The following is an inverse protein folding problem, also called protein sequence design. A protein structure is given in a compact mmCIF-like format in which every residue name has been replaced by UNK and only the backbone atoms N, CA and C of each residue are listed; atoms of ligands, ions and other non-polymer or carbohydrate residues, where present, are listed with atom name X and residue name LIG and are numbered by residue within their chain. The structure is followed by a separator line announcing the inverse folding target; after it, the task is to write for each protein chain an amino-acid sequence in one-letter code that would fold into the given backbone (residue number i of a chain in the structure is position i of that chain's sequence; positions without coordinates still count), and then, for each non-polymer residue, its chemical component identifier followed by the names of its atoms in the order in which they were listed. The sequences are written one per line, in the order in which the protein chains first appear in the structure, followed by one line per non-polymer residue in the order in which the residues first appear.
data_IF_994271087162
#
_entry.id   IF_994271087162
#
_cell.length_a   1.000
_cell.length_b   1.000
_cell.length_c   1.000
_cell.angle_alpha   90.00
_cell.angle_beta   90.00
_cell.angle_gamma   90.00
#
_symmetry.space_group_name_H-M   'P 1'
#
loop_
_entity.id
_entity.type
_entity.pdbx_description
1 polymer ?
#
# COMPACT_ATOMS: atom_id res chain seq x y z
N UNK A 1 34.35 -58.84 -23.63
CA UNK A 1 32.79 -58.30 -23.34
C UNK A 1 31.82 -58.34 -24.00
N UNK A 2 30.79 -59.31 -23.64
CA UNK A 2 29.57 -59.54 -24.90
C UNK A 2 28.99 -58.52 -25.09
N UNK A 3 28.37 -58.44 -26.26
CA UNK A 3 27.32 -57.30 -26.61
C UNK A 3 26.22 -57.09 -25.98
N UNK A 4 25.96 -57.85 -25.22
CA UNK A 4 24.85 -57.93 -24.32
C UNK A 4 25.13 -57.36 -22.91
N UNK A 5 26.12 -57.67 -22.56
CA UNK A 5 26.52 -56.64 -21.21
C UNK A 5 26.42 -54.97 -21.69
N UNK A 6 27.00 -54.76 -22.46
CA UNK A 6 26.73 -53.03 -23.13
C UNK A 6 25.42 -52.41 -23.00
N UNK A 7 23.96 -53.48 -23.51
CA UNK A 7 23.19 -52.84 -23.54
C UNK A 7 22.25 -52.72 -22.59
N UNK A 8 22.95 -53.46 -21.59
CA UNK A 8 21.73 -53.93 -20.41
C UNK A 8 22.84 -52.10 -19.65
N UNK A 9 23.85 -51.81 -19.64
CA UNK A 9 24.21 -51.13 -19.06
C UNK A 9 23.75 -49.53 -19.33
N UNK A 10 23.61 -49.50 -21.40
CA UNK A 10 22.96 -48.43 -21.61
C UNK A 10 21.37 -48.38 -21.68
N UNK A 11 20.78 -49.62 -21.62
CA UNK A 11 19.59 -49.63 -20.56
C UNK A 11 19.01 -48.98 -19.39
N UNK A 12 20.13 -48.96 -18.38
CA UNK A 12 20.16 -48.73 -16.94
C UNK A 12 20.37 -47.29 -17.29
N UNK A 13 21.41 -46.72 -17.86
CA UNK A 13 21.59 -45.03 -17.96
C UNK A 13 20.10 -43.93 -18.81
N UNK A 14 19.72 -45.01 -20.13
CA UNK A 14 18.19 -44.59 -20.48
C UNK A 14 17.29 -44.16 -19.32
N UNK A 15 17.20 -45.52 -18.57
CA UNK A 15 15.81 -45.68 -17.51
C UNK A 15 16.17 -44.50 -16.22
N UNK A 16 17.64 -44.34 -15.76
CA UNK A 16 17.93 -43.43 -15.30
C UNK A 16 17.47 -41.77 -15.21
N UNK A 17 17.71 -41.76 -17.04
CA UNK A 17 17.82 -40.15 -17.25
C UNK A 17 16.22 -39.84 -17.33
N UNK A 18 15.35 -41.05 -17.85
CA UNK A 18 14.24 -40.81 -17.99
C UNK A 18 13.53 -40.65 -16.44
N UNK A 19 13.44 -41.01 -15.26
CA UNK A 19 13.19 -41.22 -14.21
C UNK A 19 13.69 -39.49 -13.36
N UNK A 20 14.88 -39.01 -14.01
CA UNK A 20 15.36 -37.27 -13.68
C UNK A 20 14.22 -36.84 -13.93
N UNK A 21 14.42 -36.91 -15.84
CA UNK A 21 13.54 -35.56 -16.15
C UNK A 21 12.13 -35.68 -16.00
N UNK A 22 11.58 -36.54 -15.55
CA UNK A 22 10.15 -37.16 -14.87
C UNK A 22 10.56 -36.38 -13.61
N UNK A 23 11.12 -36.40 -12.83
CA UNK A 23 11.26 -36.15 -11.16
C UNK A 23 11.48 -34.25 -11.24
N UNK A 24 12.41 -33.91 -12.04
CA UNK A 24 12.88 -32.74 -12.83
C UNK A 24 11.30 -31.73 -13.29
N UNK A 25 10.83 -32.03 -13.95
CA UNK A 25 9.20 -31.94 -14.82
C UNK A 25 8.49 -31.74 -13.63
N UNK A 26 8.06 -32.90 -12.52
CA UNK A 26 7.40 -32.91 -11.61
C UNK A 26 7.19 -31.91 -10.60
N UNK A 27 8.23 -31.71 -10.31
CA UNK A 27 9.13 -30.59 -9.17
C UNK A 27 9.06 -29.43 -9.67
N UNK A 28 8.99 -29.16 -10.82
CA UNK A 28 8.95 -27.99 -11.61
C UNK A 28 7.72 -27.15 -11.69
N UNK A 29 6.84 -28.32 -11.92
CA UNK A 29 5.21 -28.26 -11.72
C UNK A 29 4.83 -27.76 -10.79
N UNK A 30 5.10 -28.69 -9.33
CA UNK A 30 4.96 -28.24 -8.36
C UNK A 30 5.26 -26.65 -7.82
N UNK A 31 6.21 -26.45 -7.56
CA UNK A 31 7.29 -24.97 -7.60
C UNK A 31 6.25 -23.86 -8.13
N UNK A 32 5.82 -24.22 -9.62
CA UNK A 32 5.45 -23.24 -10.08
C UNK A 32 3.64 -23.20 -9.94
N UNK A 33 2.96 -23.94 -9.28
CA UNK A 33 2.09 -23.94 -8.65
C UNK A 33 2.21 -23.39 -7.29
N UNK A 34 2.96 -23.50 -6.52
CA UNK A 34 3.01 -23.00 -5.07
C UNK A 34 3.26 -21.08 -5.42
N UNK A 35 4.63 -21.05 -6.59
CA UNK A 35 4.66 -19.48 -6.73
C UNK A 35 3.29 -18.88 -7.51
N UNK A 36 2.32 -19.61 -8.27
CA UNK A 36 1.51 -18.76 -8.83
C UNK A 36 0.47 -18.35 -7.37
N UNK A 37 0.07 -19.08 -6.48
CA UNK A 37 -0.52 -18.97 -4.88
C UNK A 37 0.14 -18.19 -4.82
N UNK A 38 1.22 -18.09 -4.39
CA UNK A 38 1.95 -16.90 -3.52
C UNK A 38 1.46 -15.52 -3.95
N UNK A 39 1.81 -15.72 -5.26
CA UNK A 39 1.65 -14.43 -6.03
C UNK A 39 0.02 -13.93 -6.18
N UNK A 40 -1.12 -14.81 -6.30
CA UNK A 40 -2.58 -14.41 -6.11
C UNK A 40 -2.72 -14.07 -4.62
N UNK A 41 -1.99 -14.78 -3.80
CA UNK A 41 -2.57 -14.13 -2.20
C UNK A 41 -1.48 -12.71 -2.09
N UNK A 42 -0.23 -12.60 -2.56
CA UNK A 42 0.22 -11.39 -2.50
C UNK A 42 -0.44 -10.02 -3.53
N UNK A 43 -1.30 -10.88 -4.72
CA UNK A 43 -1.66 -9.71 -5.08
C UNK A 43 -3.43 -9.37 -4.65
N UNK A 44 -4.07 -10.31 -3.90
CA UNK A 44 -5.15 -9.96 -3.15
C UNK A 44 -4.64 -9.05 -1.64
N UNK A 45 -3.75 -9.39 -1.33
CA UNK A 45 -3.51 -8.56 0.26
C UNK A 45 -3.19 -7.13 -0.24
N UNK A 46 -2.37 -6.95 -1.64
CA UNK A 46 -1.96 -5.52 -2.24
C UNK A 46 -3.14 -5.07 -2.46
N UNK A 47 -4.30 -5.83 -3.42
CA UNK A 47 -5.44 -4.77 -3.31
C UNK A 47 -6.31 -4.76 -2.09
N UNK A 48 -6.14 -5.24 -1.17
CA UNK A 48 -6.81 -5.42 0.07
C UNK A 48 -5.96 -3.79 0.63
N UNK A 49 -4.70 -3.61 1.13
CA UNK A 49 -3.92 -2.84 1.26
C UNK A 49 -4.18 -1.14 0.82
N UNK A 50 -4.20 -1.44 -0.76
CA UNK A 50 -4.76 -0.38 -1.53
C UNK A 50 -5.75 0.20 -1.46
N UNK A 51 -7.14 -0.88 -1.07
CA UNK A 51 -8.42 0.14 -0.66
C UNK A 51 -8.64 0.75 0.53
N UNK A 52 -7.76 -0.26 2.25
CA UNK A 52 -7.34 0.55 2.52
C UNK A 52 -6.78 2.17 3.06
N UNK A 53 -5.69 1.99 1.74
CA UNK A 53 -4.97 3.16 1.77
C UNK A 53 -5.74 4.41 1.23
N UNK A 54 -6.35 4.34 0.19
CA UNK A 54 -7.28 5.55 -0.09
C UNK A 54 -8.65 5.79 0.55
N UNK A 55 -8.95 4.76 1.49
CA UNK A 55 -9.40 5.25 3.25
C UNK A 55 -8.90 6.35 3.89
N UNK A 56 -7.81 5.42 4.47
CA UNK A 56 -6.75 6.67 5.24
C UNK A 56 -6.43 7.62 4.36
N UNK A 57 -6.56 8.28 3.02
CA UNK A 57 -5.71 9.20 2.52
C UNK A 57 -6.85 10.25 2.51
N UNK A 58 -8.12 9.68 1.90
CA UNK A 58 -9.23 10.49 2.23
C UNK A 58 -9.83 11.16 3.63
N UNK A 59 -9.59 10.24 4.67
CA UNK A 59 -9.67 10.55 6.08
C UNK A 59 -8.82 11.80 6.25
N UNK A 60 -7.76 11.46 5.95
CA UNK A 60 -6.56 12.78 6.26
C UNK A 60 -7.02 13.60 5.90
N UNK A 61 -7.37 13.68 4.54
CA UNK A 61 -7.94 15.49 3.59
C UNK A 61 -9.25 15.43 4.47
N UNK A 62 -9.73 14.98 4.66
CA UNK A 62 -11.36 15.66 5.02
C UNK A 62 -10.85 16.05 6.72
N UNK A 63 -10.40 15.56 7.72
CA UNK A 63 -9.65 15.57 8.41
C UNK A 63 -8.91 17.15 8.44
N UNK A 64 -8.03 17.39 8.10
CA UNK A 64 -7.25 18.26 7.49
C UNK A 64 -7.84 19.69 7.08
N UNK A 65 -8.81 19.38 6.13
CA UNK A 65 -9.73 19.90 5.60
C UNK A 65 -10.46 21.13 6.69
N UNK A 66 -11.50 19.85 7.68
CA UNK A 66 -12.29 20.06 8.73
C UNK A 66 -10.78 21.40 9.71
N UNK A 67 -10.33 20.89 10.00
CA UNK A 67 -9.51 21.41 11.19
C UNK A 67 -9.22 23.20 10.45
N UNK A 68 -9.05 22.91 9.13
CA UNK A 68 -8.41 24.03 8.48
C UNK A 68 -9.75 24.97 8.34
N UNK A 69 -11.05 24.55 8.30
CA UNK A 69 -11.83 25.67 8.08
C UNK A 69 -12.91 25.74 9.60
N UNK A 70 -12.21 24.91 10.87
CA UNK A 70 -12.55 25.23 11.86
C UNK A 70 -11.13 26.50 12.65
N UNK A 71 -10.44 26.82 12.10
CA UNK A 71 -9.15 27.26 12.37
C UNK A 71 -9.56 28.65 12.09
N UNK A 72 -9.76 29.52 13.56
CA UNK A 72 -10.06 30.70 13.76
C UNK A 72 -8.77 31.30 14.08
N UNK A 73 -8.08 32.29 13.21
CA UNK A 73 -6.90 33.49 13.81
C UNK A 73 -6.96 33.65 15.32
N UNK A 74 -6.00 33.25 16.03
CA UNK A 74 -5.54 34.10 17.46
C UNK A 74 -6.37 33.95 18.20
N UNK A 75 -7.43 32.36 18.13
CA UNK A 75 -8.41 31.82 19.57
C UNK A 75 -7.99 30.40 19.10
N UNK A 76 -7.73 29.88 17.66
CA UNK A 76 -7.81 28.61 17.39
C UNK A 76 -6.39 27.54 18.79
N UNK A 77 -6.87 26.33 19.10
CA UNK A 77 -5.95 25.71 19.97
C UNK A 77 -4.69 25.15 19.57
N UNK A 78 -4.76 25.39 17.78
CA UNK A 78 -3.28 25.08 17.08
C UNK A 78 -3.00 26.55 16.20
N UNK A 79 -1.94 26.39 15.96
CA UNK A 79 -1.05 27.23 14.73
C UNK A 79 -1.40 26.71 13.49
N UNK A 80 -1.11 27.29 12.39
CA UNK A 80 -1.95 26.64 11.18
C UNK A 80 -0.28 26.60 10.73
N UNK A 81 0.76 26.30 10.75
CA UNK A 81 2.03 25.41 10.73
C UNK A 81 2.08 24.42 11.31
N UNK A 82 1.47 24.31 12.29
CA UNK A 82 1.48 23.11 13.26
C UNK A 82 0.78 22.05 12.51
N UNK A 83 -0.72 22.56 11.94
CA UNK A 83 -1.48 21.53 10.97
C UNK A 83 -1.38 21.17 10.08
N UNK A 84 -0.52 22.13 8.97
CA UNK A 84 0.10 21.59 8.08
C UNK A 84 1.50 20.79 8.33
N UNK A 85 2.40 21.13 9.41
CA UNK A 85 3.42 20.13 9.51
C UNK A 85 3.03 18.55 10.11
N UNK A 86 2.23 19.07 10.93
CA UNK A 86 1.28 17.46 11.38
C UNK A 86 0.79 16.54 10.40
N UNK A 87 -0.39 17.41 9.19
CA UNK A 87 -0.39 16.50 8.22
C UNK A 87 0.51 16.02 7.37
N UNK A 88 1.47 17.06 7.25
CA UNK A 88 2.69 16.17 6.31
C UNK A 88 3.67 14.46 6.86
N UNK A 89 3.59 14.97 8.23
CA UNK A 89 4.43 14.30 9.13
C UNK A 89 3.39 12.97 9.36
N UNK A 90 2.68 13.04 9.50
CA UNK A 90 1.68 11.51 9.24
C UNK A 90 1.99 10.92 7.71
N UNK A 91 1.47 11.44 6.80
CA UNK A 91 1.62 11.72 5.34
C UNK A 91 3.17 10.83 5.19
N UNK A 92 4.23 11.32 5.67
CA UNK A 92 5.24 10.44 5.89
C UNK A 92 5.64 9.25 6.40
N UNK A 93 4.88 9.32 7.75
CA UNK A 93 5.32 8.20 8.39
C UNK A 93 4.36 7.10 7.62
N UNK A 94 3.44 7.50 7.08
CA UNK A 94 2.52 5.76 6.25
C UNK A 94 3.16 5.72 5.19
N UNK A 95 3.89 6.37 4.22
CA UNK A 95 4.52 6.36 3.12
C UNK A 95 5.85 5.58 3.76
N UNK A 96 6.61 5.66 4.74
CA UNK A 96 7.64 4.99 5.32
C UNK A 96 7.42 3.28 5.64
N UNK A 97 6.26 3.42 5.93
CA UNK A 97 5.18 1.72 6.29
C UNK A 97 6.05 0.97 5.91
N UNK A 98 6.33 -0.39 5.63
CA UNK A 98 6.93 -1.64 5.59
C UNK A 98 5.63 -1.95 4.45
N UNK A 99 4.60 -2.05 4.71
CA UNK A 99 3.51 -2.48 3.78
C UNK A 99 3.11 -1.37 2.67
N UNK A 100 2.89 -0.52 3.05
CA UNK A 100 2.89 1.13 1.69
C UNK A 100 4.24 0.40 1.02
N UNK A 101 5.59 0.23 1.08
CA UNK A 101 6.28 0.56 0.48
C UNK A 101 6.62 -0.86 -0.50
N UNK A 102 6.16 -1.85 0.18
CA UNK A 102 5.91 -3.43 -0.15
C UNK A 102 4.71 -3.85 -1.37
N UNK A 103 3.91 -3.24 -1.11
CA UNK A 103 1.91 -3.28 -1.57
C UNK A 103 2.06 -1.99 -2.56
N UNK A 104 2.52 -1.02 -2.33
CA UNK A 104 1.90 0.22 -3.46
C UNK A 104 3.31 0.37 -4.22
N UNK A 105 4.44 0.75 -3.66
CA UNK A 105 5.51 2.28 -4.36
C UNK A 105 6.37 0.66 -5.16
N UNK A 106 6.38 -0.77 -5.03
CA UNK A 106 6.99 -1.28 -5.64
C UNK A 106 5.80 -2.13 -6.68
N UNK A 107 4.88 -2.17 -6.65
CA UNK A 107 4.02 -2.06 -7.10
C UNK A 107 3.69 -1.33 -8.28
N UNK A 108 4.12 -1.52 -9.85
CA UNK A 108 3.58 -0.79 -10.69
C UNK A 108 1.90 0.13 -11.02
N UNK A 109 1.33 -1.36 -10.49
CA UNK A 109 -0.08 -1.19 -10.87
C UNK A 109 -0.83 0.03 -10.19
N UNK A 110 0.18 0.51 -8.99
CA UNK A 110 -0.30 1.35 -8.16
C UNK A 110 0.66 2.71 -8.40
N UNK A 111 1.47 2.67 -9.53
CA UNK A 111 2.54 3.73 -9.39
C UNK A 111 1.33 5.56 -9.43
N UNK A 112 0.62 5.26 -9.95
CA UNK A 112 -0.33 6.76 -10.03
C UNK A 112 -0.95 7.09 -8.86
N UNK A 113 -1.18 6.49 -7.81
CA UNK A 113 -1.71 6.51 -6.36
C UNK A 113 -0.34 7.00 -5.53
N UNK A 114 -0.06 6.19 -5.97
CA UNK A 114 1.80 6.87 -5.26
C UNK A 114 2.11 8.21 -5.45
N UNK A 115 1.83 8.50 -7.12
CA UNK A 115 2.24 9.83 -7.63
C UNK A 115 1.53 11.09 -6.78
N UNK A 116 -0.12 10.40 -6.91
CA UNK A 116 -0.56 11.47 -6.17
C UNK A 116 -0.87 11.90 -4.45
N UNK A 117 -0.17 10.60 -3.98
CA UNK A 117 -0.22 10.80 -2.73
C UNK A 117 1.63 11.65 -2.16
N UNK A 118 2.42 11.52 -3.32
CA UNK A 118 3.24 12.03 -2.77
C UNK A 118 3.32 13.53 -3.02
N UNK A 119 3.01 13.79 -4.21
CA UNK A 119 2.41 15.41 -4.52
C UNK A 119 1.23 16.34 -3.24
N UNK A 120 0.13 15.73 -2.92
CA UNK A 120 -0.20 15.76 -2.10
C UNK A 120 0.48 16.19 -0.20
N UNK A 121 1.67 14.88 -0.23
CA UNK A 121 2.54 15.29 1.26
C UNK A 121 3.50 16.56 0.79
N UNK A 122 4.31 16.79 -0.21
CA UNK A 122 4.76 17.76 -0.70
C UNK A 122 4.60 19.06 -0.79
N UNK A 123 2.84 18.93 -0.93
CA UNK A 123 2.22 20.52 -1.00
C UNK A 123 1.52 21.04 0.65
N UNK A 124 2.04 22.14 1.28
CA UNK A 124 1.59 22.18 2.46
C UNK A 124 -0.25 22.33 2.51
N UNK A 125 -0.66 21.62 3.04
CA UNK A 125 -2.25 21.11 3.31
C UNK A 125 -3.16 21.90 3.25
N UNK A 126 -2.80 23.40 3.74
CA UNK A 126 -3.81 24.54 3.75
C UNK A 126 -3.68 24.95 1.82
N UNK A 127 -2.39 24.77 1.22
CA UNK A 127 -2.90 25.03 -0.12
C UNK A 127 -3.37 23.94 -1.07
N UNK A 128 -3.80 22.84 -0.36
CA UNK A 128 -4.05 21.48 -1.57
C UNK A 128 -5.87 21.95 -2.60
N UNK A 129 -6.37 22.93 -1.89
CA UNK A 129 -7.72 23.39 -2.34
C UNK A 129 -7.64 24.38 -3.94
N UNK A 130 -5.85 24.74 -4.12
CA UNK A 130 -5.46 25.57 -4.99
C UNK A 130 -4.71 24.53 -5.90
N UNK A 131 -3.75 24.24 -5.01
CA UNK A 131 -3.03 23.80 -5.81
C UNK A 131 -2.80 22.14 -6.67
N UNK A 132 -3.62 21.56 -6.10
CA UNK A 132 -3.90 19.86 -5.94
C UNK A 132 -5.01 19.43 -5.65
N UNK A 133 -5.74 20.41 -7.01
CA UNK A 133 -7.04 19.83 -7.28
C UNK A 133 -7.38 18.26 -8.11
N UNK A 134 -6.52 18.23 -8.91
CA UNK A 134 -5.98 17.21 -9.75
C UNK A 134 -6.28 16.25 -8.68
N UNK A 135 -5.29 16.04 -7.53
CA UNK A 135 -4.88 14.82 -6.51
C UNK A 135 -6.30 14.57 -5.72
N UNK A 136 -6.86 15.86 -5.40
CA UNK A 136 -7.61 15.69 -4.66
C UNK A 136 -9.41 15.29 -5.20
N UNK A 137 -9.33 15.19 -6.60
CA UNK A 137 -10.57 14.76 -7.21
C UNK A 137 -9.96 13.01 -7.70
N UNK A 138 -8.60 13.05 -8.03
CA UNK A 138 -8.30 11.45 -8.15
C UNK A 138 -8.60 10.97 -6.94
N UNK A 139 -7.97 11.08 -5.57
CA UNK A 139 -8.81 10.13 -3.92
C UNK A 139 -10.12 10.05 -3.86
N UNK A 140 -10.50 11.03 -4.31
CA UNK A 140 -12.47 11.31 -4.08
C UNK A 140 -13.25 10.12 -5.04
N UNK A 141 -12.47 10.20 -6.04
CA UNK A 141 -12.98 9.14 -7.44
C UNK A 141 -12.69 8.24 -6.80
N UNK A 142 -11.43 7.32 -6.68
CA UNK A 142 -11.07 6.52 -5.70
C UNK A 142 -12.08 5.85 -4.89
N UNK A 143 -12.41 6.74 -3.94
CA UNK A 143 -13.16 6.47 -2.60
C UNK A 143 -14.29 6.03 -3.33
N UNK A 144 -15.02 6.66 -4.43
CA UNK A 144 -16.14 6.76 -4.78
C UNK A 144 -16.14 5.47 -5.46
N UNK A 145 -15.48 5.06 -6.38
CA UNK A 145 -15.17 3.59 -6.51
C UNK A 145 -15.27 2.21 -5.67
N UNK A 146 -14.99 2.80 -4.97
CA UNK A 146 -14.49 1.62 -3.73
C UNK A 146 -16.16 0.92 -3.52
N UNK A 147 -16.07 -0.19 -2.85
CA UNK A 147 -17.25 -0.85 -2.49
C UNK A 147 -17.48 -0.45 -1.32
N UNK A 148 -19.08 -0.03 -1.26
CA UNK A 148 -19.66 0.08 -0.06
C UNK A 148 -19.76 -0.25 1.26
N UNK A 149 -19.73 -1.40 0.97
CA UNK A 149 -19.64 -2.62 2.39
C UNK A 149 -18.43 -2.24 2.79
N UNK A 150 -17.30 -2.53 2.10
CA UNK A 150 -15.69 -2.42 2.65
C UNK A 150 -15.55 -0.66 3.09
N UNK A 151 -15.95 -0.23 2.25
CA UNK A 151 -15.70 1.71 2.93
C UNK A 151 -16.63 1.34 4.50
N UNK A 152 -17.82 0.86 4.66
CA UNK A 152 -18.17 1.63 5.52
C UNK A 152 -17.81 0.82 6.33
N UNK A 153 -17.21 -0.68 6.75
CA UNK A 153 -16.67 -1.65 7.80
C UNK A 153 -15.13 -0.51 8.23
N UNK A 154 -14.33 -0.62 6.98
CA UNK A 154 -12.89 -0.08 7.40
C UNK A 154 -13.08 1.63 7.82
N UNK A 155 -13.90 2.10 7.30
CA UNK A 155 -13.64 3.89 7.56
C UNK A 155 -13.93 4.19 9.45
N UNK A 156 -14.97 3.25 9.83
CA UNK A 156 -14.83 3.84 11.39
C UNK A 156 -13.61 3.43 12.10
N UNK A 157 -12.51 2.28 11.80
CA UNK A 157 -11.60 1.71 12.17
C UNK A 157 -10.30 3.10 11.87
N UNK A 158 -10.54 3.31 10.89
CA UNK A 158 -9.59 4.27 9.91
C UNK A 158 -9.37 5.52 10.37
N UNK A 159 -10.47 5.59 10.34
CA UNK A 159 -10.62 7.46 11.02
C UNK A 159 -10.44 7.31 12.17
N UNK A 160 -10.70 6.51 13.38
CA UNK A 160 -10.41 6.59 14.77
C UNK A 160 -8.69 6.65 14.95
N UNK A 161 -8.01 5.90 14.10
CA UNK A 161 -6.70 5.78 13.68
C UNK A 161 -6.17 7.31 13.47
N UNK A 162 -6.72 7.66 12.26
CA UNK A 162 -6.01 8.89 11.80
C UNK A 162 -6.56 10.16 13.02
N UNK A 163 -7.76 10.35 13.70
CA UNK A 163 -7.91 11.14 14.99
C UNK A 163 -6.72 11.12 16.22
N UNK A 164 -6.26 9.83 16.42
CA UNK A 164 -5.52 9.33 17.25
C UNK A 164 -4.48 9.88 16.83
N UNK A 165 -3.91 9.85 15.80
CA UNK A 165 -2.54 9.97 15.10
C UNK A 165 -2.59 11.49 15.08
N UNK A 166 -3.45 12.12 15.05
CA UNK A 166 -3.54 14.06 14.97
C UNK A 166 -3.47 14.14 16.36
N UNK A 167 -4.12 13.66 17.31
CA UNK A 167 -4.02 14.74 18.74
C UNK A 167 -2.79 13.94 18.99
N UNK A 168 -2.47 13.24 18.63
CA UNK A 168 -1.16 12.31 19.51
C UNK A 168 0.12 13.56 18.60
N UNK A 169 0.08 13.81 17.21
CA UNK A 169 1.29 15.11 16.50
C UNK A 169 0.88 16.42 17.21
N UNK A 170 -0.19 17.00 17.25
CA UNK A 170 -0.92 17.96 17.56
C UNK A 170 -0.39 18.02 19.14
N UNK A 171 -0.19 17.48 20.06
CA UNK A 171 0.02 17.52 21.19
C UNK A 171 1.25 17.30 21.67
N UNK A 172 1.97 16.79 20.96
CA UNK A 172 3.85 16.72 20.40
C UNK A 172 4.24 17.90 20.51
N UNK A 173 3.37 18.80 18.62
CA UNK A 173 4.28 19.89 18.61
C UNK A 173 3.85 21.07 19.25
N UNK A 174 2.68 21.24 20.14
CA UNK A 174 2.71 22.12 20.79
C UNK A 174 3.30 22.06 22.24
N UNK A 175 3.85 21.15 22.20
CA UNK A 175 5.37 21.12 23.91
C UNK A 175 6.36 21.21 23.47
N UNK A 176 6.97 21.45 21.96
CA UNK A 176 8.17 21.73 21.60
C UNK A 176 8.48 23.27 20.93
N UNK A 177 6.91 23.86 20.79
CA UNK A 177 6.98 25.30 20.50
C UNK A 177 6.88 26.44 21.83
#
# INVERSE_FOLDING_TARGET
MDGMVMWIIFGVIIAALVIFFAYAAIKDSIKNKKIKKEKAEFELEAKNFYKKAIIKTNVIIEKNQKLLSEFQVSIGKYKMSELTDTTRDILSEQIKEKDFKMFLIKNPEYATFVQNYVNLMDTKSNNWLKNNKNELSYFEQLKTDLDQEFFNQAQNELSFEIEEKYEKQLLKNSKSS
#
